data_IF_917947349427
#
_entry.id   IF_917947349427
#
_cell.length_a   1.000
_cell.length_b   1.000
_cell.length_c   1.000
_cell.angle_alpha   90.00
_cell.angle_beta   90.00
_cell.angle_gamma   90.00
#
_symmetry.space_group_name_H-M   'P 1'
#
loop_
_entity.id
_entity.type
_entity.pdbx_description
1 polymer ?
#
# COMPACT_ATOMS: atom_id res chain seq x y z
N UNK A 1 -4.87 -0.76 -27.15
CA UNK A 1 -3.41 0.57 -26.45
C UNK A 1 -3.67 0.79 -24.75
N UNK A 2 -2.58 0.38 -23.87
CA UNK A 2 -2.90 0.58 -22.48
C UNK A 2 -1.77 2.02 -21.89
N UNK A 3 -1.55 1.66 -20.66
CA UNK A 3 -0.54 2.96 -20.03
C UNK A 3 -0.25 2.09 -18.80
N UNK A 4 1.80 2.18 -18.74
CA UNK A 4 2.42 2.12 -17.77
C UNK A 4 3.07 3.17 -16.77
N UNK A 5 2.17 2.71 -15.83
CA UNK A 5 2.64 4.23 -14.85
C UNK A 5 2.99 3.62 -13.34
N UNK A 6 3.60 3.98 -12.78
CA UNK A 6 3.26 4.31 -11.33
C UNK A 6 2.31 4.03 -10.45
N UNK A 7 2.02 4.17 -9.34
CA UNK A 7 0.82 4.19 -8.51
C UNK A 7 0.20 6.03 -8.45
N UNK A 8 0.99 6.62 -8.48
CA UNK A 8 1.01 8.11 -8.22
C UNK A 8 0.83 8.90 -9.29
N UNK A 9 1.58 8.03 -10.18
CA UNK A 9 1.13 8.28 -12.13
C UNK A 9 -0.19 7.91 -12.66
N UNK A 10 -0.32 6.84 -11.98
CA UNK A 10 -1.58 5.76 -12.44
C UNK A 10 -2.88 6.84 -12.09
N UNK A 11 -2.78 7.64 -10.84
CA UNK A 11 -3.73 8.12 -10.39
C UNK A 11 -3.65 9.76 -10.93
N UNK A 12 -2.48 10.84 -11.40
CA UNK A 12 -2.64 11.35 -12.38
C UNK A 12 -3.61 11.05 -13.90
N UNK A 13 -3.61 10.11 -13.92
CA UNK A 13 -3.73 9.24 -15.33
C UNK A 13 -5.10 9.37 -15.38
N UNK A 14 -5.60 8.48 -14.72
CA UNK A 14 -6.71 7.92 -14.39
C UNK A 14 -7.86 9.25 -14.09
N UNK A 15 -7.31 9.99 -13.27
CA UNK A 15 -8.53 11.28 -12.47
C UNK A 15 -8.86 10.68 -11.29
N UNK A 16 -8.62 9.62 -10.91
CA UNK A 16 -8.66 9.06 -8.99
C UNK A 16 -7.34 9.31 -8.62
N UNK A 17 -7.60 9.76 -7.56
CA UNK A 17 -6.79 10.12 -6.14
C UNK A 17 -6.04 8.94 -5.91
N UNK A 18 -5.01 8.79 -5.87
CA UNK A 18 -4.22 7.44 -4.95
C UNK A 18 -3.76 7.76 -3.43
N UNK A 19 -4.93 8.67 -3.27
CA UNK A 19 -4.22 9.62 -1.48
C UNK A 19 -5.71 8.78 -0.89
N UNK A 20 -5.53 8.83 0.56
CA UNK A 20 -6.59 9.02 1.67
C UNK A 20 -7.25 6.79 1.49
N UNK A 21 -8.39 7.16 2.21
CA UNK A 21 -9.28 5.96 2.24
C UNK A 21 -9.40 5.00 0.68
N UNK A 22 -10.04 5.58 -0.01
CA UNK A 22 -10.41 5.73 -1.45
C UNK A 22 -9.39 5.57 -2.05
N UNK A 23 -8.22 5.19 -1.71
CA UNK A 23 -7.21 5.07 -3.32
C UNK A 23 -7.15 4.22 -3.63
N UNK A 24 -7.87 2.83 -3.38
CA UNK A 24 -7.77 1.92 -4.29
C UNK A 24 -8.62 1.64 -5.32
N UNK A 25 -8.62 1.53 -6.80
CA UNK A 25 -8.91 1.45 -7.72
C UNK A 25 -9.70 0.57 -8.25
N UNK A 26 -10.07 -0.88 -7.17
CA UNK A 26 -10.19 -1.91 -7.27
C UNK A 26 -11.47 -1.56 -6.82
N UNK A 27 -11.23 -1.14 -5.89
CA UNK A 27 -12.21 -1.31 -4.00
C UNK A 27 -13.36 -0.01 -4.47
N UNK A 28 -12.54 0.97 -4.93
CA UNK A 28 -13.52 2.17 -5.30
C UNK A 28 -13.97 2.83 -3.70
N UNK A 29 -14.83 3.33 -4.03
CA UNK A 29 -16.10 3.26 -2.84
C UNK A 29 -16.16 2.50 -1.88
N UNK A 30 -16.15 1.44 -2.41
CA UNK A 30 -16.32 0.22 -1.14
C UNK A 30 -15.31 -0.68 -0.97
N UNK A 31 -13.59 0.16 -0.32
CA UNK A 31 -13.24 0.12 -0.01
C UNK A 31 -13.08 0.04 1.73
N UNK A 32 -12.24 -1.34 2.28
CA UNK A 32 -12.40 -1.31 3.86
C UNK A 32 -11.20 -0.53 4.45
N UNK A 33 -11.16 0.20 3.66
CA UNK A 33 -9.49 0.70 4.39
C UNK A 33 -10.04 1.88 5.76
N UNK A 34 -9.01 1.98 6.53
CA UNK A 34 -9.54 2.72 8.01
C UNK A 34 -7.80 3.25 7.94
N UNK A 35 -7.66 4.05 9.17
CA UNK A 35 -7.18 5.07 9.79
C UNK A 35 -6.58 4.05 10.57
N UNK A 36 -5.01 4.07 11.31
CA UNK A 36 -4.39 3.66 12.28
C UNK A 36 -4.40 4.65 13.37
N UNK A 37 -5.11 3.77 14.64
CA UNK A 37 -5.29 4.56 15.61
C UNK A 37 -3.96 5.55 15.85
N UNK A 38 -3.07 5.03 16.51
CA UNK A 38 -1.39 5.80 16.81
C UNK A 38 -1.01 6.21 15.51
N UNK A 39 -0.46 5.30 14.52
CA UNK A 39 0.11 6.31 13.04
C UNK A 39 -0.69 6.87 12.25
N UNK A 40 -1.84 7.06 12.76
CA UNK A 40 -2.67 7.72 11.88
C UNK A 40 -2.86 7.55 10.53
N UNK A 41 -1.69 6.99 9.65
CA UNK A 41 -2.04 6.75 8.45
C UNK A 41 -3.15 5.62 7.91
N UNK A 42 -3.72 5.99 6.49
CA UNK A 42 -4.19 5.13 6.18
C UNK A 42 -3.75 3.31 5.72
N UNK A 43 -4.43 2.24 6.26
CA UNK A 43 -3.77 1.31 5.66
C UNK A 43 -5.47 -0.07 5.26
N UNK A 44 -4.65 -0.63 4.50
CA UNK A 44 -5.41 -1.47 4.05
C UNK A 44 -5.30 -3.00 4.42
N UNK A 45 -4.95 -2.89 5.57
CA UNK A 45 -4.52 -4.09 6.37
C UNK A 45 -5.36 -5.21 6.34
N UNK A 46 -5.44 -6.38 5.44
CA UNK A 46 -6.33 -7.72 5.79
C UNK A 46 -7.20 -7.12 4.85
N UNK A 47 -7.87 -5.74 4.37
CA UNK A 47 -8.95 -5.90 3.10
C UNK A 47 -8.41 -6.62 1.70
N UNK A 48 -7.61 -7.12 2.03
CA UNK A 48 -7.04 -8.22 0.28
C UNK A 48 -8.28 -9.62 0.37
N UNK A 49 -8.07 -10.13 1.77
CA UNK A 49 -8.94 -11.03 2.40
C UNK A 49 -10.66 -11.60 1.19
N UNK A 50 -10.90 -10.13 1.09
CA UNK A 50 -11.96 -10.28 0.17
C UNK A 50 -12.05 -11.10 -0.84
N UNK A 51 -10.95 -11.29 -1.66
CA UNK A 51 -10.72 -11.55 -2.89
C UNK A 51 -10.63 -12.90 -2.49
N UNK A 52 -10.16 -13.43 -1.83
CA UNK A 52 -9.81 -14.82 -1.38
C UNK A 52 -11.27 -15.72 -1.94
N UNK A 53 -11.61 -17.21 -2.05
CA UNK A 53 -12.95 -18.00 -2.72
C UNK A 53 -13.92 -17.87 -1.00
N UNK A 54 -14.56 -17.85 -0.89
CA UNK A 54 -15.56 -17.62 0.35
C UNK A 54 -15.39 -18.94 1.67
N UNK A 55 -15.19 -19.80 0.87
CA UNK A 55 -14.55 -21.33 1.86
C UNK A 55 -12.82 -21.25 2.15
N UNK A 56 -12.21 -20.28 1.83
CA UNK A 56 -11.06 -20.21 1.91
C UNK A 56 -10.27 -20.05 3.03
N UNK A 57 -9.56 -20.60 4.18
CA UNK A 57 -9.24 -21.27 5.41
C UNK A 57 -8.63 -19.47 5.98
N UNK A 58 -8.00 -18.65 5.24
CA UNK A 58 -7.45 -17.48 5.90
C UNK A 58 -8.90 -16.88 6.11
N UNK A 59 -9.94 -16.51 5.12
CA UNK A 59 -10.96 -15.87 5.74
C UNK A 59 -11.24 -16.01 6.97
N UNK A 60 -11.52 -17.42 7.88
CA UNK A 60 -11.91 -17.22 8.67
C UNK A 60 -10.79 -17.36 9.93
N UNK A 61 -9.37 -16.83 9.63
CA UNK A 61 -8.09 -16.88 10.78
C UNK A 61 -7.93 -15.73 11.36
N UNK A 62 -8.87 -15.70 12.39
CA UNK A 62 -8.99 -14.45 13.81
C UNK A 62 -7.69 -14.11 14.38
N UNK A 63 -6.85 -14.83 13.84
CA UNK A 63 -5.18 -14.83 15.07
C UNK A 63 -3.92 -14.29 14.13
N UNK A 64 -3.88 -14.93 12.88
CA UNK A 64 -2.87 -14.60 12.12
C UNK A 64 -2.58 -13.42 11.52
N UNK A 65 -4.27 -12.80 11.35
CA UNK A 65 -4.58 -11.06 10.53
C UNK A 65 -5.20 -10.32 11.54
N UNK A 66 -6.26 -9.65 11.35
CA UNK A 66 -6.71 -8.85 12.01
C UNK A 66 -7.46 -9.39 13.18
N UNK A 67 -6.84 -9.14 14.43
CA UNK A 67 -7.68 -10.06 15.45
C UNK A 67 -8.65 -9.97 16.13
N UNK A 68 -9.44 -11.29 15.65
CA UNK A 68 -10.66 -11.80 15.81
C UNK A 68 -12.19 -11.34 15.28
N UNK A 69 -11.59 -11.30 13.79
CA UNK A 69 -12.40 -10.85 12.58
C UNK A 69 -12.58 -12.03 12.05
N UNK A 70 -13.73 -11.96 11.13
CA UNK A 70 -13.65 -13.14 10.02
C UNK A 70 -13.94 -12.33 9.24
N UNK A 71 -13.66 -12.96 7.33
CA UNK A 71 -14.19 -11.88 6.33
C UNK A 71 -15.39 -12.60 5.79
N UNK A 72 -16.44 -12.35 5.96
CA UNK A 72 -17.16 -12.82 5.12
C UNK A 72 -17.89 -12.01 3.94
N UNK A 73 -17.42 -11.12 3.64
CA UNK A 73 -17.50 -10.06 2.21
C UNK A 73 -17.41 -10.81 0.91
N UNK A 74 -18.33 -10.28 0.10
CA UNK A 74 -17.92 -10.94 -1.52
C UNK A 74 -16.75 -9.61 -1.96
N UNK A 75 -16.17 -10.19 -3.10
CA UNK A 75 -15.17 -9.19 -3.24
C UNK A 75 -15.50 -8.05 -4.22
N UNK A 76 -15.99 -6.57 -4.19
CA UNK A 76 -16.00 -5.79 -4.55
C UNK A 76 -16.08 -5.77 -5.92
N UNK A 77 -17.94 -5.27 -6.71
CA UNK A 77 -17.54 -5.47 -8.25
C UNK A 77 -16.43 -4.52 -9.23
N UNK A 78 -16.17 -5.32 -10.03
CA UNK A 78 -15.63 -4.92 -10.92
C UNK A 78 -16.20 -4.06 -11.94
N UNK A 79 -15.81 -2.73 -12.10
CA UNK A 79 -16.45 -2.16 -13.45
C UNK A 79 -15.85 -2.25 -14.58
N UNK A 80 -16.71 -2.28 -15.56
CA UNK A 80 -16.46 -2.19 -17.09
C UNK A 80 -15.91 -0.82 -17.04
N UNK A 81 -15.34 -0.28 -18.29
CA UNK A 81 -15.47 0.97 -18.86
C UNK A 81 -16.27 1.46 -18.68
N UNK A 82 -17.35 1.51 -19.48
CA UNK A 82 -18.30 1.71 -19.50
C UNK A 82 -19.16 1.88 -18.68
N UNK A 83 -19.37 1.14 -17.38
CA UNK A 83 -20.33 1.79 -15.96
C UNK A 83 -18.75 2.88 -15.64
N UNK A 84 -17.96 2.86 -15.27
CA UNK A 84 -16.78 3.85 -15.34
C UNK A 84 -16.75 5.23 -16.09
N UNK A 85 -17.12 4.73 -17.45
CA UNK A 85 -17.29 6.08 -18.29
C UNK A 85 -18.83 6.86 -17.81
N UNK A 86 -19.86 6.15 -17.31
CA UNK A 86 -21.26 6.57 -16.84
C UNK A 86 -21.40 7.19 -15.38
N UNK A 87 -20.18 6.73 -14.67
CA UNK A 87 -19.65 7.82 -13.34
C UNK A 87 -19.34 9.29 -13.46
N UNK A 88 -18.11 8.90 -14.94
CA UNK A 88 -17.31 10.32 -15.06
C UNK A 88 -17.71 11.10 -16.34
N UNK A 89 -18.42 10.92 -17.23
CA UNK A 89 -18.73 11.69 -18.01
C UNK A 89 -19.59 12.89 -17.79
N UNK A 90 -20.00 12.97 -16.94
CA UNK A 90 -20.24 14.53 -16.47
C UNK A 90 -19.50 15.26 -15.06
N UNK A 91 -18.16 15.11 -15.09
CA UNK A 91 -17.07 15.50 -14.48
C UNK A 91 -16.01 16.63 -15.26
N UNK A 92 -15.38 17.49 -14.79
CA UNK A 92 -14.54 18.64 -15.79
C UNK A 92 -13.78 18.36 -16.33
N UNK A 93 -13.55 18.18 -17.54
CA UNK A 93 -12.16 17.86 -18.34
C UNK A 93 -10.66 18.65 -17.33
N UNK A 94 -9.98 18.05 -17.83
CA UNK A 94 -8.59 18.96 -17.31
C UNK A 94 -8.16 19.90 -18.00
N UNK A 95 -8.57 19.89 -19.19
CA UNK A 95 -8.41 20.74 -19.93
C UNK A 95 -9.40 22.65 -19.67
N UNK A 96 -10.25 22.14 -18.90
CA UNK A 96 -11.99 23.04 -18.81
C UNK A 96 -11.15 23.99 -17.47
N UNK A 97 -10.31 24.91 -18.11
CA UNK A 97 -9.62 26.33 -16.60
C UNK A 97 -10.24 26.28 -15.71
N UNK A 98 -10.56 25.49 -14.78
CA UNK A 98 -10.91 25.84 -13.31
C UNK A 98 -10.48 24.94 -12.55
N UNK A 99 -10.93 25.00 -11.26
CA UNK A 99 -10.79 23.85 -10.26
C UNK A 99 -11.80 23.05 -10.12
N UNK A 100 -11.42 21.81 -10.67
CA UNK A 100 -12.00 20.38 -10.80
C UNK A 100 -13.08 20.18 -9.88
N UNK A 101 -14.12 20.96 -9.56
CA UNK A 101 -15.40 20.28 -8.55
C UNK A 101 -15.72 18.88 -8.76
N UNK A 102 -15.04 17.75 -8.46
CA UNK A 102 -15.86 16.98 -8.29
C UNK A 102 -16.74 16.27 -7.66
N UNK A 103 -18.19 16.42 -7.26
CA UNK A 103 -18.91 16.08 -6.00
C UNK A 103 -18.70 14.73 -5.68
N UNK A 104 -18.82 15.17 -4.63
CA UNK A 104 -18.66 13.87 -3.87
C UNK A 104 -17.01 13.34 -3.40
N UNK A 105 -16.12 14.12 -3.95
CA UNK A 105 -14.59 13.97 -3.62
C UNK A 105 -14.14 13.79 -1.95
N UNK A 106 -13.45 12.48 -1.33
CA UNK A 106 -12.99 12.55 -0.40
C UNK A 106 -14.16 11.88 0.95
N UNK A 107 -15.38 11.58 -0.21
CA UNK A 107 -16.76 11.28 0.74
C UNK A 107 -17.05 9.63 -0.10
N UNK A 108 -17.67 10.28 -0.87
CA UNK A 108 -18.45 9.24 -1.92
C UNK A 108 -17.24 8.76 -2.73
N UNK A 109 -16.36 9.26 -3.13
CA UNK A 109 -15.54 9.42 -4.82
C UNK A 109 -14.57 9.36 -4.40
N UNK A 110 -13.66 9.34 -5.14
CA UNK A 110 -11.94 9.92 -5.08
C UNK A 110 -11.70 10.48 -6.12
N UNK A 111 -12.67 11.03 -7.41
CA UNK A 111 -12.45 11.50 -8.68
C UNK A 111 -11.69 12.78 -8.57
N UNK A 112 -11.12 13.30 -9.32
CA UNK A 112 -10.42 14.57 -9.20
C UNK A 112 -10.33 15.28 -10.13
N UNK A 113 -10.46 14.68 -11.67
CA UNK A 113 -10.92 15.08 -13.28
C UNK A 113 -11.36 14.37 -13.71
N UNK A 114 -12.25 14.55 -14.98
CA UNK A 114 -12.62 13.26 -16.46
C UNK A 114 -11.15 13.27 -17.13
N UNK A 115 -9.95 12.25 -17.02
CA UNK A 115 -9.15 12.08 -17.89
C UNK A 115 -9.34 12.24 -19.49
N UNK A 116 -8.76 12.87 -20.10
CA UNK A 116 -8.40 12.71 -21.60
C UNK A 116 -8.66 11.68 -22.25
N UNK A 117 -7.86 10.73 -21.62
CA UNK A 117 -8.03 9.05 -22.42
C UNK A 117 -9.92 8.64 -22.81
N UNK A 118 -10.76 9.83 -21.77
CA UNK A 118 -12.45 9.11 -22.18
C UNK A 118 -13.11 9.44 -23.55
N UNK A 119 -12.22 10.39 -23.98
CA UNK A 119 -12.42 11.05 -25.38
C UNK A 119 -12.07 10.33 -26.29
N UNK A 120 -11.33 9.22 -26.42
CA UNK A 120 -10.62 8.19 -27.13
C UNK A 120 -11.75 6.96 -27.20
N UNK A 121 -11.98 6.50 -28.03
CA UNK A 121 -13.64 6.03 -28.71
C UNK A 121 -13.36 4.66 -28.16
N UNK A 122 -12.16 4.12 -28.05
CA UNK A 122 -11.89 2.44 -27.55
C UNK A 122 -11.42 2.53 -26.00
N UNK A 123 -11.63 3.74 -25.42
CA UNK A 123 -11.29 3.20 -24.14
C UNK A 123 -11.93 3.22 -23.14
N UNK A 124 -13.63 3.12 -23.19
CA UNK A 124 -14.53 2.86 -22.68
C UNK A 124 -14.81 0.97 -22.72
N UNK A 125 -14.09 0.13 -23.96
CA UNK A 125 -14.32 -0.97 -24.30
C UNK A 125 -12.82 -1.53 -24.06
N UNK A 126 -11.88 -0.90 -23.78
CA UNK A 126 -10.41 -1.77 -22.75
C UNK A 126 -11.03 -2.05 -21.59
N UNK A 127 -10.74 -3.62 -21.76
CA UNK A 127 -10.50 -4.01 -20.51
C UNK A 127 -9.67 -3.54 -19.55
N UNK A 128 -8.08 -3.26 -19.65
CA UNK A 128 -7.09 -3.18 -19.44
C UNK A 128 -6.41 -1.91 -19.65
N UNK A 129 -6.74 -0.77 -19.06
CA UNK A 129 -6.52 0.85 -19.33
C UNK A 129 -4.92 1.47 -18.91
N UNK A 130 -5.15 1.14 -17.31
CA UNK A 130 -3.69 1.00 -16.94
C UNK A 130 -3.06 0.18 -16.36
N UNK A 131 -1.49 -0.46 -16.72
CA UNK A 131 -0.60 -1.13 -15.52
C UNK A 131 0.07 0.03 -15.02
N UNK A 132 0.18 -1.16 -13.99
CA UNK A 132 1.41 -0.59 -12.62
C UNK A 132 2.99 -0.81 -13.33
N UNK A 133 3.75 0.12 -13.31
CA UNK A 133 4.69 -0.33 -13.31
C UNK A 133 5.62 -1.30 -12.15
N UNK A 134 5.95 -2.05 -12.46
CA UNK A 134 6.20 -3.19 -11.83
C UNK A 134 7.50 -3.01 -10.62
N UNK A 135 8.66 -1.88 -11.63
CA UNK A 135 9.59 -1.50 -11.05
C UNK A 135 9.90 -1.11 -10.10
N UNK A 136 9.01 0.40 -10.16
CA UNK A 136 8.46 1.29 -8.49
C UNK A 136 8.07 0.38 -7.63
N UNK A 137 7.22 -0.55 -7.46
CA UNK A 137 6.74 -0.92 -6.84
C UNK A 137 7.17 -2.05 -5.81
N UNK A 138 8.43 -3.09 -6.84
CA UNK A 138 9.20 -3.86 -5.92
C UNK A 138 9.89 -3.57 -5.61
N UNK A 139 10.99 -2.00 -6.02
CA UNK A 139 11.70 -1.05 -5.10
C UNK A 139 11.34 -0.71 -3.68
N UNK A 140 9.96 -0.10 -3.75
CA UNK A 140 9.41 -0.34 -2.34
C UNK A 140 8.73 -1.01 -1.59
N UNK A 141 8.62 -2.37 -2.46
CA UNK A 141 8.07 -3.02 -1.08
C UNK A 141 9.67 -3.29 -0.58
N UNK A 142 10.51 -3.72 -1.36
CA UNK A 142 11.84 -4.47 -1.04
C UNK A 142 12.40 -3.42 0.18
N UNK A 143 13.00 -1.92 -0.52
CA UNK A 143 13.09 -1.46 0.85
C UNK A 143 12.40 -1.31 2.09
N UNK A 144 11.31 -1.21 1.93
CA UNK A 144 10.31 -1.51 3.55
C UNK A 144 10.63 -2.74 4.31
N UNK A 145 10.73 -3.81 3.35
CA UNK A 145 11.09 -4.97 4.14
C UNK A 145 12.51 -5.13 4.59
N UNK A 146 13.47 -4.83 3.72
CA UNK A 146 14.91 -4.95 4.03
C UNK A 146 15.18 -4.00 5.36
N UNK A 147 14.90 -2.72 5.25
CA UNK A 147 15.12 -1.82 6.57
C UNK A 147 14.07 -2.25 7.63
N UNK A 148 13.26 -3.03 7.45
CA UNK A 148 12.76 -3.50 7.97
C UNK A 148 13.25 -4.91 9.41
N UNK A 149 13.87 -5.38 8.32
CA UNK A 149 14.65 -6.79 9.28
C UNK A 149 16.40 -6.26 9.14
N UNK A 150 16.65 -5.52 8.60
CA UNK A 150 17.99 -5.07 8.91
C UNK A 150 17.74 -3.82 9.95
N UNK A 151 16.72 -3.77 10.81
CA UNK A 151 16.14 -2.88 12.08
C UNK A 151 16.91 -1.17 12.15
N UNK A 152 17.17 -1.04 10.67
CA UNK A 152 17.82 0.33 10.76
C UNK A 152 16.91 1.73 11.65
N UNK A 153 17.15 2.14 12.63
CA UNK A 153 16.54 2.77 12.96
C UNK A 153 15.72 4.01 12.55
N UNK A 154 16.45 4.76 11.18
CA UNK A 154 15.90 6.07 10.87
C UNK A 154 14.89 5.61 9.28
N UNK A 155 14.94 4.14 8.74
CA UNK A 155 14.24 3.89 7.83
C UNK A 155 13.14 2.86 8.00
N UNK A 156 13.27 1.96 9.12
CA UNK A 156 12.34 0.49 9.17
C UNK A 156 10.72 0.95 9.59
N UNK A 157 10.09 0.32 9.17
CA UNK A 157 8.84 0.32 9.81
C UNK A 157 7.76 -0.01 10.60
N UNK A 158 9.34 -0.55 11.63
CA UNK A 158 8.81 -1.08 13.06
C UNK A 158 9.15 -0.02 13.95
N UNK A 159 8.55 0.76 13.78
CA UNK A 159 8.42 1.89 15.01
C UNK A 159 7.63 1.98 16.00
N UNK A 160 7.41 2.10 17.29
CA UNK A 160 7.20 2.55 18.36
C UNK A 160 5.00 2.58 18.31
N UNK A 161 4.76 3.63 17.36
CA UNK A 161 3.42 3.69 17.14
C UNK A 161 2.86 2.09 16.02
N UNK A 162 3.65 1.85 15.40
CA UNK A 162 3.33 0.87 14.44
C UNK A 162 3.35 -0.48 15.57
N UNK A 163 4.20 -0.91 16.82
CA UNK A 163 3.91 -1.58 17.86
C UNK A 163 2.26 -0.71 18.80
N UNK A 164 2.43 0.07 18.89
CA UNK A 164 0.72 0.32 19.54
C UNK A 164 -0.15 -0.08 18.51
N UNK A 165 -0.32 0.27 16.86
CA UNK A 165 -1.07 -0.01 15.87
C UNK A 165 -0.93 -1.71 15.76
N UNK A 166 0.34 -2.29 15.86
CA UNK A 166 -0.08 -4.20 16.14
C UNK A 166 -0.65 -4.66 17.27
N UNK A 167 -0.47 -3.61 18.19
CA UNK A 167 -1.46 -4.29 19.87
C UNK A 167 -2.91 -4.22 19.29
N UNK A 168 -3.33 -2.78 18.92
CA UNK A 168 -4.64 -2.82 18.86
C UNK A 168 -5.10 -3.83 17.67
N UNK A 169 -4.52 -4.04 16.59
CA UNK A 169 -5.29 -4.31 15.14
C UNK A 169 -5.00 -6.38 15.41
N UNK A 170 -3.39 -6.80 15.91
CA UNK A 170 -3.13 -8.29 15.76
C UNK A 170 -2.74 -8.63 16.76
N UNK A 171 -2.98 -10.26 16.74
CA UNK A 171 -2.74 -10.77 18.16
C UNK A 171 -1.06 -11.30 17.95
N UNK A 172 -0.12 -10.26 18.51
CA UNK A 172 1.75 -10.49 18.48
C UNK A 172 2.07 -10.09 19.43
N UNK A 173 1.77 -10.59 20.94
CA UNK A 173 1.91 -10.33 22.35
C UNK A 173 4.07 -10.05 22.43
N UNK A 174 4.06 -11.04 21.59
CA UNK A 174 5.92 -11.12 21.49
C UNK A 174 6.36 -9.67 20.72
N UNK A 175 5.37 -9.02 20.34
CA UNK A 175 6.10 -7.45 19.34
C UNK A 175 5.29 -6.84 20.21
N UNK A 176 3.90 -6.60 21.42
CA UNK A 176 4.31 -5.33 21.81
C UNK A 176 5.02 -4.62 22.60
N UNK A 177 4.85 -3.10 22.87
CA UNK A 177 6.01 -2.30 23.74
C UNK A 177 5.18 -3.41 25.08
N UNK A 178 6.69 -3.18 26.05
CA UNK A 178 6.67 -3.69 27.47
C UNK A 178 7.29 -2.28 27.66
N UNK A 179 6.74 -2.26 29.16
CA UNK A 179 7.35 -1.44 30.05
C UNK A 179 8.39 -2.06 31.42
N UNK A 180 9.13 -1.04 31.44
CA UNK A 180 10.51 -1.69 32.25
C UNK A 180 9.91 -1.50 33.61
N UNK A 181 10.82 -1.88 34.50
CA UNK A 181 10.74 -1.54 35.92
C UNK A 181 10.39 0.11 36.91
N UNK A 182 10.83 0.48 35.28
CA UNK A 182 11.12 2.70 35.89
C UNK A 182 9.85 3.20 34.58
N UNK A 183 9.35 2.58 34.39
CA UNK A 183 7.60 2.84 33.72
C UNK A 183 8.24 3.56 31.76
N UNK A 184 9.78 3.06 31.26
CA UNK A 184 9.77 3.15 30.05
C UNK A 184 9.60 2.17 29.31
N UNK A 185 8.81 2.77 28.25
CA UNK A 185 8.39 1.44 26.93
C UNK A 185 9.78 1.18 26.52
N UNK A 186 9.79 -0.07 26.23
CA UNK A 186 10.67 -1.14 25.40
C UNK A 186 10.13 -1.92 24.20
N UNK A 187 11.14 -1.27 22.77
CA UNK A 187 10.98 -2.17 21.82
C UNK A 187 11.62 -3.66 21.64
N UNK A 188 10.93 -4.63 22.13
CA UNK A 188 11.27 -5.88 21.77
C UNK A 188 11.81 -6.25 20.08
N UNK A 189 12.97 -6.37 20.23
CA UNK A 189 13.82 -7.15 18.74
C UNK A 189 12.31 -8.33 18.04
N UNK A 190 12.36 -7.96 17.15
CA UNK A 190 11.44 -8.93 16.27
C UNK A 190 12.29 -9.83 16.24
N UNK A 191 11.84 -11.55 16.10
CA UNK A 191 12.57 -12.47 15.98
C UNK A 191 12.92 -12.80 14.33
N UNK A 192 12.62 -11.79 13.27
CA UNK A 192 12.94 -11.62 11.88
C UNK A 192 13.81 -10.54 12.21
N UNK A 193 14.16 -9.93 13.15
CA UNK A 193 15.49 -8.97 12.52
C UNK A 193 16.61 -9.59 12.85
N UNK A 194 17.72 -9.41 11.66
CA UNK A 194 19.03 -10.13 12.17
C UNK A 194 19.78 -9.23 12.98
N UNK A 195 20.74 -10.25 13.24
CA UNK A 195 21.68 -10.01 14.39
C UNK A 195 23.15 -9.42 13.31
N UNK A 196 24.10 -9.19 14.09
CA UNK A 196 24.89 -8.02 12.94
C UNK A 196 26.04 -8.95 12.22
N UNK A 197 26.19 -10.25 12.81
CA UNK A 197 26.79 -11.01 11.46
C UNK A 197 25.89 -11.42 10.03
N UNK A 198 24.86 -11.17 10.51
CA UNK A 198 23.60 -12.21 9.38
C UNK A 198 23.19 -10.98 8.70
N UNK A 199 23.63 -9.59 8.92
CA UNK A 199 23.27 -8.43 8.31
C UNK A 199 24.57 -7.62 7.70
N UNK A 200 25.63 -8.36 7.97
CA UNK A 200 27.09 -8.64 7.20
C UNK A 200 26.84 -9.34 6.22
N UNK A 201 26.64 -10.63 6.36
CA UNK A 201 26.30 -11.71 5.02
C UNK A 201 25.41 -10.84 4.11
N UNK A 202 24.02 -10.66 4.37
CA UNK A 202 23.03 -10.08 3.92
C UNK A 202 23.91 -9.12 3.00
N UNK A 203 24.41 -8.14 3.52
CA UNK A 203 24.92 -6.84 2.84
C UNK A 203 26.16 -6.81 1.58
N UNK A 204 27.00 -7.84 2.25
CA UNK A 204 27.55 -8.95 1.07
C UNK A 204 27.23 -9.53 -0.60
N UNK A 205 25.85 -10.27 0.11
CA UNK A 205 25.23 -10.67 -0.61
C UNK A 205 24.59 -9.75 -2.06
N UNK A 206 23.90 -8.95 -1.19
CA UNK A 206 23.34 -7.52 -1.95
C UNK A 206 24.41 -6.46 -2.94
N UNK A 207 25.74 -6.68 -2.43
CA UNK A 207 27.01 -6.23 -2.77
C UNK A 207 27.15 -6.89 -3.97
N UNK A 208 26.82 -8.67 -4.32
CA UNK A 208 27.50 -9.23 -5.33
C UNK A 208 26.61 -9.32 -6.39
N UNK A 209 24.80 -9.40 -5.89
CA UNK A 209 24.14 -9.28 -7.09
C UNK A 209 24.33 -8.35 -7.70
N UNK A 210 24.60 -8.29 -8.39
CA UNK A 210 24.59 -7.49 -10.32
C UNK A 210 22.92 -7.31 -10.36
N UNK A 211 22.35 -6.29 -9.86
CA UNK A 211 20.99 -5.93 -10.15
C UNK A 211 21.09 -4.94 -11.23
N UNK A 212 20.22 -5.38 -12.31
CA UNK A 212 19.85 -4.46 -13.53
C UNK A 212 19.21 -3.05 -13.00
N UNK A 213 19.19 -2.78 -11.99
CA UNK A 213 18.61 -1.48 -11.45
C UNK A 213 19.56 -0.62 -10.59
N UNK A 214 20.31 0.40 -11.35
CA UNK A 214 21.04 1.55 -11.03
C UNK A 214 20.37 2.66 -9.47
N UNK A 215 19.10 2.14 -8.88
CA UNK A 215 18.83 2.78 -7.89
C UNK A 215 18.87 2.11 -6.52
N UNK A 216 18.63 0.55 -6.56
CA UNK A 216 18.87 -0.25 -5.45
C UNK A 216 20.43 -0.06 -4.89
N UNK A 217 20.84 0.38 -5.81
CA UNK A 217 22.44 0.29 -5.62
C UNK A 217 22.72 1.19 -4.31
N UNK A 218 22.30 2.40 -4.63
CA UNK A 218 22.92 3.73 -4.01
C UNK A 218 22.26 3.27 -2.49
N UNK A 219 20.94 2.76 -2.13
CA UNK A 219 19.97 2.43 -1.00
C UNK A 219 21.07 1.68 -0.01
N UNK A 220 21.41 0.46 -0.83
CA UNK A 220 22.11 -0.70 -0.01
C UNK A 220 23.62 0.35 0.35
N UNK A 221 24.12 0.69 -0.77
CA UNK A 221 25.81 1.53 -0.35
C UNK A 221 25.56 2.58 0.60
N UNK A 222 24.58 3.26 1.00
CA UNK A 222 24.43 3.87 1.98
C UNK A 222 24.07 3.53 3.25
N UNK A 223 23.53 2.18 3.23
CA UNK A 223 23.81 0.98 4.49
C UNK A 223 25.06 0.37 4.92
N UNK A 224 25.81 0.17 3.70
CA UNK A 224 26.99 -0.55 3.67
C UNK A 224 28.04 0.24 4.56
N UNK A 225 27.90 1.59 4.34
CA UNK A 225 28.60 2.89 4.82
C UNK A 225 28.88 2.82 6.28
N UNK A 226 27.63 2.83 7.04
CA UNK A 226 26.96 2.61 8.19
C UNK A 226 26.48 2.15 9.18
N UNK A 227 26.92 0.39 8.36
CA UNK A 227 27.44 -0.65 9.16
C UNK A 227 28.96 -0.84 9.59
#
# INVERSE_FOLDING_TARGET
MWTINDFLAYGMMSGWSTIGKLACLICMDETKAFSLKNGRKVSWFDCNQQFLPLNHEFRRNDNIFYKGREEKSRPPPKLTGEQVWEKIKGFPKITEFGPCNCYGYGKSNNWTKRSIFWDLPYWKTNLVRHNLDVMHIEKNVFDNIFHTIMDNSERTKDNEKARMDLKEYCRRSDLHLQQNAYGRWIKSKAKFTLNDDQKKDVCEWVHELKMLMDMLLISVNVLIRNI
#
